data_IF_756919250751
#
_entry.id   IF_756919250751
#
_cell.length_a   1.000
_cell.length_b   1.000
_cell.length_c   1.000
_cell.angle_alpha   90.00
_cell.angle_beta   90.00
_cell.angle_gamma   90.00
#
_symmetry.space_group_name_H-M   'P 1'
#
loop_
_entity.id
_entity.type
_entity.pdbx_description
1 polymer ?
#
# COMPACT_ATOMS: atom_id res chain seq x y z
N UNK A 1 2.91 8.89 -10.68
CA UNK A 1 2.36 10.18 -10.45
C UNK A 1 0.49 10.09 -10.29
N UNK A 2 -0.36 10.67 -9.26
CA UNK A 2 -1.63 10.48 -9.66
C UNK A 2 -2.39 12.07 -9.53
N UNK A 3 -3.20 12.21 -10.58
CA UNK A 3 -3.92 14.07 -10.56
C UNK A 3 -5.47 13.73 -10.09
N UNK A 4 -5.98 14.15 -9.34
CA UNK A 4 -7.04 14.31 -8.76
C UNK A 4 -7.90 16.19 -9.36
N UNK A 5 -8.54 15.96 -10.35
CA UNK A 5 -8.91 16.98 -10.79
C UNK A 5 -10.78 17.55 -10.35
N UNK A 6 -11.62 16.78 -9.56
CA UNK A 6 -12.61 17.56 -8.72
C UNK A 6 -12.73 17.16 -7.79
N UNK A 7 -11.91 17.85 -6.67
CA UNK A 7 -12.45 17.99 -4.95
C UNK A 7 -13.59 17.64 -4.53
N UNK A 8 -14.33 18.43 -4.93
CA UNK A 8 -15.87 18.54 -4.76
C UNK A 8 -16.58 16.66 -5.11
N UNK A 9 -16.03 15.85 -5.76
CA UNK A 9 -16.47 13.96 -6.43
C UNK A 9 -15.52 13.55 -5.10
N UNK A 10 -14.30 14.21 -4.53
CA UNK A 10 -13.35 13.67 -3.59
C UNK A 10 -13.92 12.71 -2.08
N UNK A 11 -14.11 11.15 -1.94
CA UNK A 11 -14.57 11.19 -0.49
C UNK A 11 -13.06 10.78 0.09
N UNK A 12 -13.25 10.59 1.13
CA UNK A 12 -12.35 10.46 1.88
C UNK A 12 -11.64 8.78 2.19
N UNK A 13 -12.48 7.92 1.17
CA UNK A 13 -11.98 6.86 1.11
C UNK A 13 -11.30 6.38 -0.46
N UNK A 14 -11.70 7.48 -1.73
CA UNK A 14 -11.18 7.42 -2.52
C UNK A 14 -10.37 8.30 -2.93
N UNK A 15 -9.90 9.49 -1.95
CA UNK A 15 -8.63 9.96 -1.65
C UNK A 15 -7.50 9.11 -0.70
N UNK A 16 -7.92 8.32 0.30
CA UNK A 16 -6.91 7.08 0.43
C UNK A 16 -6.47 6.30 0.01
N UNK A 17 -7.46 5.84 -1.40
CA UNK A 17 -7.05 4.69 -1.88
C UNK A 17 -6.39 5.33 -2.97
N UNK A 18 -6.59 6.72 -3.57
CA UNK A 18 -5.86 6.75 -4.80
C UNK A 18 -4.05 7.37 -4.27
N UNK A 19 -4.24 7.61 -2.54
CA UNK A 19 -3.12 7.90 -2.33
C UNK A 19 -1.92 6.67 -2.48
N UNK A 20 -2.27 5.88 -1.55
CA UNK A 20 -2.01 4.92 -1.35
C UNK A 20 -1.55 3.70 -2.93
N UNK A 21 -1.81 3.97 -4.28
CA UNK A 21 -1.87 3.52 -5.43
C UNK A 21 -0.26 4.36 -5.61
N UNK A 22 0.03 5.61 -5.31
CA UNK A 22 1.41 6.24 -5.60
C UNK A 22 2.28 5.61 -4.75
N UNK A 23 3.30 4.97 -5.62
CA UNK A 23 4.55 4.35 -5.14
C UNK A 23 5.67 5.44 -4.41
N UNK A 24 6.47 5.31 -4.15
CA UNK A 24 7.67 5.90 -3.48
C UNK A 24 8.24 7.25 -4.28
N UNK A 25 8.88 8.38 -3.62
CA UNK A 25 8.87 8.88 -4.65
C UNK A 25 7.92 9.14 -5.63
N UNK A 26 6.99 9.15 -5.77
CA UNK A 26 5.48 9.65 -6.52
C UNK A 26 5.46 11.04 -6.08
N UNK A 27 4.11 11.37 -7.06
CA UNK A 27 3.76 13.03 -6.60
C UNK A 27 2.26 12.92 -7.22
N UNK A 28 0.94 13.03 -5.64
CA UNK A 28 -0.24 13.40 -5.99
C UNK A 28 -0.54 14.73 -6.16
N UNK A 29 -0.56 15.19 -7.17
CA UNK A 29 -1.02 16.38 -7.33
C UNK A 29 -2.88 16.73 -7.48
N UNK A 30 -3.82 17.66 -6.32
CA UNK A 30 -4.95 18.25 -6.29
C UNK A 30 -4.79 19.18 -6.87
N UNK A 31 -6.37 19.20 -7.92
CA UNK A 31 -6.38 20.31 -8.77
C UNK A 31 -7.18 21.02 -8.08
N UNK A 32 -6.87 22.60 -7.79
CA UNK A 32 -8.32 23.28 -6.88
C UNK A 32 -8.97 24.18 -8.14
N UNK A 33 -10.08 23.85 -8.68
CA UNK A 33 -10.79 24.92 -9.45
C UNK A 33 -10.34 26.39 -9.03
N UNK A 34 -10.12 27.46 -10.13
CA UNK A 34 -9.93 28.55 -9.43
C UNK A 34 -11.10 29.35 -8.38
N UNK A 35 -9.98 29.21 -7.53
CA UNK A 35 -10.88 29.82 -6.14
C UNK A 35 -10.27 31.47 -5.98
N UNK A 36 -11.11 32.39 -5.52
CA UNK A 36 -10.98 33.53 -5.33
C UNK A 36 -10.38 33.59 -3.80
N UNK A 37 -10.47 33.14 -3.04
CA UNK A 37 -9.33 32.43 -2.30
C UNK A 37 -9.66 31.04 -1.80
N UNK A 38 -8.84 30.46 -0.71
CA UNK A 38 -8.38 29.34 0.08
C UNK A 38 -9.55 29.01 1.06
N UNK A 39 -10.06 30.18 1.65
CA UNK A 39 -10.91 30.35 2.35
C UNK A 39 -12.36 29.72 2.29
N UNK A 40 -12.66 29.90 0.83
CA UNK A 40 -13.99 29.05 0.01
C UNK A 40 -13.95 27.83 -0.43
N UNK A 41 -12.86 27.19 0.40
CA UNK A 41 -12.68 25.31 0.08
C UNK A 41 -13.51 25.43 1.55
N UNK A 42 -13.51 26.12 2.64
CA UNK A 42 -14.01 25.77 3.77
C UNK A 42 -15.78 25.87 3.86
N UNK A 43 -16.33 26.34 2.88
CA UNK A 43 -17.33 26.54 2.79
C UNK A 43 -18.12 25.44 1.56
N UNK A 44 -16.89 24.83 0.81
CA UNK A 44 -17.26 24.23 -0.44
C UNK A 44 -18.09 22.95 -0.44
N UNK A 45 -19.25 23.06 -0.93
CA UNK A 45 -19.80 21.75 -0.69
C UNK A 45 -19.53 20.59 -1.29
N UNK A 46 -19.26 19.23 -0.78
CA UNK A 46 -18.94 18.27 -1.93
C UNK A 46 -19.97 17.26 -1.96
N UNK A 47 -20.10 16.66 -2.80
CA UNK A 47 -20.84 15.32 -3.54
C UNK A 47 -21.61 14.26 -2.57
N UNK A 48 -20.89 14.30 -1.19
CA UNK A 48 -21.17 13.21 -0.23
C UNK A 48 -22.09 14.11 0.83
N UNK A 49 -21.93 15.21 0.74
CA UNK A 49 -23.30 16.19 1.68
C UNK A 49 -24.45 15.81 1.29
N UNK A 50 -24.78 16.10 -0.12
CA UNK A 50 -26.04 15.34 -0.77
C UNK A 50 -26.31 14.14 -0.22
N UNK A 51 -25.96 13.39 0.44
CA UNK A 51 -26.32 12.11 0.73
C UNK A 51 -26.43 11.79 2.07
N UNK A 52 -25.88 13.11 2.87
CA UNK A 52 -26.34 13.63 4.40
C UNK A 52 -27.31 14.49 5.06
N UNK A 53 -27.75 15.01 3.53
CA UNK A 53 -29.45 15.94 4.11
C UNK A 53 -30.59 15.21 4.02
N UNK A 54 -30.80 15.31 5.38
CA UNK A 54 -32.33 14.50 5.08
C UNK A 54 -33.78 16.06 5.67
N UNK A 55 -34.81 15.44 5.59
CA UNK A 55 -35.96 16.20 5.91
C UNK A 55 -35.89 17.18 7.04
N UNK A 56 -35.25 16.60 8.34
CA UNK A 56 -34.50 17.41 9.75
C UNK A 56 -33.65 18.04 9.42
N UNK A 57 -32.70 18.07 9.07
CA UNK A 57 -31.26 18.53 8.46
C UNK A 57 -31.01 18.48 7.03
N UNK A 58 -31.23 19.82 6.67
CA UNK A 58 -31.12 20.43 4.67
C UNK A 58 -29.59 20.59 4.73
N UNK A 59 -28.97 21.28 6.00
CA UNK A 59 -27.32 21.87 6.08
C UNK A 59 -26.56 21.27 5.99
N UNK A 60 -25.91 20.66 5.51
CA UNK A 60 -24.51 19.51 5.71
C UNK A 60 -23.44 20.71 5.81
N UNK A 61 -22.42 20.56 7.02
CA UNK A 61 -21.39 21.33 7.35
C UNK A 61 -20.25 21.05 6.98
N UNK A 62 -19.45 21.80 6.16
CA UNK A 62 -18.46 21.11 5.85
C UNK A 62 -17.11 20.73 6.57
N UNK A 63 -16.89 20.11 7.36
CA UNK A 63 -16.17 20.20 8.57
C UNK A 63 -14.82 19.46 8.08
N UNK A 64 -15.12 18.63 7.25
CA UNK A 64 -13.76 17.21 5.91
C UNK A 64 -13.18 18.90 5.56
N UNK A 65 -13.41 19.75 4.78
CA UNK A 65 -12.91 20.47 3.90
C UNK A 65 -11.90 21.08 4.97
N UNK A 66 -12.45 21.78 6.34
CA UNK A 66 -11.48 22.38 6.64
C UNK A 66 -10.53 21.76 7.52
N UNK A 67 -10.68 20.32 7.99
CA UNK A 67 -9.97 19.57 8.85
C UNK A 67 -8.52 19.18 7.86
N UNK A 68 -9.38 18.99 6.34
CA UNK A 68 -8.45 18.62 5.40
C UNK A 68 -7.25 19.74 4.90
N UNK A 69 -7.85 21.23 4.67
CA UNK A 69 -7.17 22.53 4.21
C UNK A 69 -5.93 22.14 5.70
N UNK A 70 -6.34 21.95 7.21
CA UNK A 70 -5.49 22.68 8.32
C UNK A 70 -4.15 21.02 8.23
N UNK A 71 -5.17 19.97 7.46
CA UNK A 71 -3.78 18.85 7.46
C UNK A 71 -2.82 19.70 6.25
N UNK A 72 -3.12 20.12 5.08
CA UNK A 72 -2.06 19.61 4.72
C UNK A 72 -1.59 21.55 4.86
N UNK A 73 -1.56 22.14 5.67
CA UNK A 73 -1.10 23.19 6.15
C UNK A 73 0.22 22.75 6.95
N UNK A 74 -0.41 21.39 7.91
CA UNK A 74 0.59 21.44 9.03
C UNK A 74 1.48 20.18 8.38
N UNK A 75 1.39 19.79 7.04
CA UNK A 75 2.31 18.76 6.45
C UNK A 75 3.21 18.84 5.64
N UNK A 76 4.34 18.54 5.85
CA UNK A 76 5.71 18.98 5.35
C UNK A 76 6.28 19.16 3.89
N UNK A 77 5.33 17.73 3.66
CA UNK A 77 5.28 17.43 2.61
C UNK A 77 4.48 17.29 1.32
N UNK A 78 3.47 18.37 1.50
CA UNK A 78 2.55 19.03 0.60
C UNK A 78 3.30 20.79 0.55
N UNK A 79 3.18 20.70 -1.07
CA UNK A 79 3.05 22.12 -1.12
C UNK A 79 2.00 22.27 -1.78
N UNK A 80 1.61 24.22 -1.59
CA UNK A 80 0.27 24.74 -2.42
C UNK A 80 0.97 25.68 -3.38
N UNK A 81 0.41 25.47 -4.58
CA UNK A 81 1.18 26.43 -5.86
C UNK A 81 -0.41 27.10 -6.21
N UNK A 82 0.17 28.53 -7.21
CA UNK A 82 -1.16 28.95 -8.08
C UNK A 82 -0.89 28.37 -9.15
N UNK A 83 -1.42 28.72 -10.47
CA UNK A 83 -1.75 28.61 -11.91
C UNK A 83 -0.22 28.88 -12.29
N UNK A 84 0.50 29.84 -11.69
CA UNK A 84 1.89 30.16 -12.40
C UNK A 84 3.18 29.08 -12.06
N UNK A 85 2.70 28.41 -10.55
CA UNK A 85 3.10 27.42 -9.77
C UNK A 85 4.25 28.56 -9.17
N UNK A 86 3.69 29.56 -8.60
CA UNK A 86 4.39 30.29 -7.13
C UNK A 86 4.10 29.58 -6.27
N UNK A 87 4.44 29.80 -5.13
CA UNK A 87 4.42 28.92 -3.74
C UNK A 87 3.95 29.85 -3.04
N UNK A 88 2.58 29.60 -2.01
CA UNK A 88 1.85 30.37 -1.20
C UNK A 88 2.56 30.21 -0.19
N UNK A 89 2.15 31.06 0.62
CA UNK A 89 2.48 31.49 2.21
C UNK A 89 1.98 30.13 2.78
N UNK A 90 0.61 29.37 3.00
CA UNK A 90 0.37 28.79 3.66
C UNK A 90 1.84 27.42 3.56
N UNK A 91 2.26 27.28 2.70
CA UNK A 91 3.56 26.41 2.23
C UNK A 91 4.87 26.61 2.98
N UNK A 92 4.94 27.45 3.81
CA UNK A 92 6.09 28.45 3.82
C UNK A 92 7.19 27.45 4.46
N UNK A 93 6.96 26.57 4.96
CA UNK A 93 8.21 25.49 5.82
C UNK A 93 8.36 24.42 4.19
N UNK A 94 8.61 25.09 3.28
CA UNK A 94 8.67 24.00 1.71
C UNK A 94 10.10 24.98 1.14
N UNK A 95 9.77 26.14 1.51
CA UNK A 95 10.77 27.20 1.14
C UNK A 95 12.35 27.05 1.58
N UNK A 96 12.72 26.10 2.90
CA UNK A 96 13.84 25.86 3.07
C UNK A 96 14.20 24.54 2.98
N UNK A 97 13.37 23.50 2.29
CA UNK A 97 13.91 22.64 1.80
C UNK A 97 15.20 22.64 1.20
N UNK A 98 16.13 21.77 1.84
CA UNK A 98 17.42 21.28 1.42
C UNK A 98 17.09 20.19 0.33
N UNK A 99 17.75 19.91 -0.92
CA UNK A 99 17.89 18.67 -1.26
C UNK A 99 18.88 17.89 -0.48
N UNK A 100 18.40 16.61 -0.17
CA UNK A 100 19.13 15.84 0.51
C UNK A 100 20.61 15.16 -0.37
N UNK A 101 21.49 15.16 0.00
CA UNK A 101 22.67 14.59 -1.20
C UNK A 101 21.94 13.05 -1.00
N UNK A 102 22.01 12.88 -1.77
CA UNK A 102 22.12 11.58 -2.25
C UNK A 102 23.43 10.47 -1.70
N UNK A 103 23.29 9.90 -0.82
CA UNK A 103 24.24 8.76 -0.06
C UNK A 103 24.35 7.84 -1.55
N UNK A 104 24.55 7.92 -2.44
CA UNK A 104 25.10 6.55 -3.47
C UNK A 104 26.38 5.81 -2.68
N UNK A 105 26.20 4.84 -2.16
CA UNK A 105 26.95 3.42 -1.83
C UNK A 105 27.29 3.13 -3.27
N UNK A 106 28.34 2.18 -3.16
CA UNK A 106 28.71 2.00 -4.81
C UNK A 106 27.67 1.13 -5.67
N UNK A 107 26.53 0.58 -5.13
CA UNK A 107 25.14 -0.07 -4.79
C UNK A 107 24.05 0.56 -4.99
N UNK A 108 23.97 1.71 -4.47
CA UNK A 108 22.62 2.62 -4.75
C UNK A 108 21.33 1.96 -4.00
N UNK A 109 21.71 1.10 -2.57
CA UNK A 109 20.39 0.52 -2.20
C UNK A 109 20.73 0.84 -0.45
N UNK A 110 19.18 1.02 -0.21
CA UNK A 110 18.98 1.54 1.19
C UNK A 110 19.79 0.53 2.43
N UNK A 111 20.16 0.53 3.31
CA UNK A 111 20.62 -0.28 4.48
C UNK A 111 19.61 -1.24 4.81
N UNK A 112 18.18 -1.20 4.17
CA UNK A 112 16.76 -2.20 4.16
C UNK A 112 17.12 -3.37 3.18
N UNK A 113 17.31 -2.37 2.16
CA UNK A 113 17.68 -3.34 0.87
C UNK A 113 18.52 -4.22 0.86
N UNK A 114 19.89 -4.09 1.68
CA UNK A 114 21.09 -4.82 1.87
C UNK A 114 20.66 -5.46 3.18
N UNK A 115 19.79 -5.75 3.80
CA UNK A 115 19.44 -6.39 5.02
C UNK A 115 18.67 -7.62 4.20
N UNK A 116 17.82 -7.19 3.61
CA UNK A 116 17.13 -8.41 2.52
C UNK A 116 18.05 -8.69 1.43
N UNK A 117 18.87 -8.26 0.97
CA UNK A 117 19.66 -8.85 0.22
C UNK A 117 20.75 -10.13 0.88
N UNK A 118 21.26 -9.60 2.40
CA UNK A 118 21.84 -10.99 3.00
C UNK A 118 20.88 -11.91 3.15
N UNK A 119 19.22 -11.85 4.18
CA UNK A 119 18.45 -12.95 4.24
C UNK A 119 18.40 -13.76 3.08
N UNK A 120 18.19 -13.00 1.53
CA UNK A 120 18.07 -13.96 0.59
C UNK A 120 19.62 -14.74 0.20
N UNK A 121 20.67 -14.26 0.81
CA UNK A 121 21.84 -15.27 0.25
C UNK A 121 21.88 -16.14 1.44
N UNK A 122 21.98 -15.92 2.90
CA UNK A 122 21.58 -17.09 3.45
C UNK A 122 20.83 -18.02 3.43
N UNK A 123 19.48 -17.45 3.18
CA UNK A 123 18.41 -18.73 2.87
C UNK A 123 18.64 -19.70 1.44
N UNK A 124 18.99 -19.30 0.44
CA UNK A 124 19.42 -19.61 -0.48
C UNK A 124 18.86 -21.11 -1.52
N UNK A 125 19.71 -21.97 -0.04
CA UNK A 125 19.54 -23.38 -0.37
C UNK A 125 18.95 -24.06 0.14
N UNK A 126 18.26 -23.31 1.09
CA UNK A 126 16.93 -23.89 1.60
C UNK A 126 15.95 -24.18 1.10
N UNK A 127 15.84 -25.42 0.66
CA UNK A 127 14.33 -25.67 0.44
C UNK A 127 13.08 -26.17 0.86
N UNK A 128 12.05 -25.37 1.12
CA UNK A 128 11.45 -24.94 -0.10
C UNK A 128 11.67 -23.44 0.16
N UNK A 129 12.53 -23.10 1.19
CA UNK A 129 12.23 -21.33 1.56
C UNK A 129 12.69 -20.52 0.83
N UNK A 130 14.46 -20.47 0.23
CA UNK A 130 15.07 -20.41 -0.56
C UNK A 130 14.93 -19.53 -2.27
N UNK A 131 13.66 -20.59 -3.15
CA UNK A 131 13.15 -20.30 -4.18
C UNK A 131 12.09 -19.43 -3.60
N UNK A 132 11.41 -19.22 -2.64
CA UNK A 132 10.24 -17.94 -2.09
C UNK A 132 10.25 -17.04 -1.83
N UNK A 133 11.70 -16.77 -1.05
CA UNK A 133 12.38 -15.75 -0.38
C UNK A 133 12.66 -14.80 -1.29
N UNK A 134 13.11 -15.27 -2.30
CA UNK A 134 13.47 -14.72 -3.49
C UNK A 134 12.66 -13.42 -4.54
N UNK A 135 11.36 -14.00 -4.27
CA UNK A 135 10.41 -13.26 -4.59
C UNK A 135 9.39 -12.45 -3.89
N UNK A 136 10.07 -12.32 -2.51
CA UNK A 136 10.07 -10.99 -1.67
C UNK A 136 10.64 -10.06 -1.77
N UNK A 137 10.05 -8.90 -1.94
CA UNK A 137 10.29 -7.71 -2.27
C UNK A 137 10.89 -6.67 -1.02
N UNK A 138 10.25 -6.70 0.39
CA UNK A 138 10.48 -6.16 1.24
C UNK A 138 10.96 -7.20 2.54
N UNK A 139 12.00 -6.80 3.78
CA UNK A 139 12.70 -7.89 4.72
C UNK A 139 11.28 -7.88 5.16
N UNK A 140 10.08 -7.52 5.89
CA UNK A 140 8.85 -7.73 6.47
C UNK A 140 8.11 -9.01 6.09
N UNK A 141 8.49 -8.65 4.45
CA UNK A 141 7.64 -10.05 3.48
C UNK A 141 8.41 -10.91 4.31
N UNK A 142 9.76 -11.44 3.72
CA UNK A 142 10.34 -12.56 3.87
C UNK A 142 10.95 -12.79 5.59
N UNK A 143 10.73 -12.31 6.34
CA UNK A 143 10.68 -12.44 7.96
C UNK A 143 9.19 -13.01 7.88
N UNK A 144 8.08 -12.11 7.56
CA UNK A 144 6.78 -13.11 7.48
C UNK A 144 6.60 -14.25 6.76
N UNK A 145 7.26 -14.93 5.49
CA UNK A 145 7.49 -15.55 4.79
C UNK A 145 7.90 -17.05 5.55
N UNK A 146 9.23 -16.38 6.62
CA UNK A 146 9.63 -17.45 7.05
C UNK A 146 9.23 -18.04 8.17
N UNK A 147 8.17 -16.71 8.95
CA UNK A 147 7.40 -17.79 10.50
C UNK A 147 6.62 -18.32 10.01
N UNK A 148 6.00 -17.96 8.53
CA UNK A 148 4.60 -19.40 7.98
C UNK A 148 5.07 -20.61 8.00
N UNK A 149 6.33 -20.50 6.71
CA UNK A 149 7.13 -21.89 6.65
C UNK A 149 7.49 -22.49 7.88
N UNK A 150 8.12 -22.04 8.99
CA UNK A 150 8.80 -22.37 10.39
C UNK A 150 7.05 -22.96 11.05
N UNK A 151 6.33 -22.20 11.00
CA UNK A 151 5.08 -22.65 11.37
C UNK A 151 4.13 -23.88 10.77
N UNK A 152 4.09 -23.94 9.41
CA UNK A 152 4.02 -25.01 8.50
C UNK A 152 4.86 -26.48 8.97
N UNK A 153 6.24 -26.54 8.99
CA UNK A 153 7.19 -27.15 8.87
C UNK A 153 7.16 -27.93 10.73
N UNK A 154 6.48 -26.85 11.50
CA UNK A 154 6.23 -27.47 13.05
C UNK A 154 5.00 -28.43 12.84
N UNK A 155 5.35 -29.93 13.36
CA UNK A 155 3.85 -30.91 13.36
C UNK A 155 3.16 -30.61 15.09
N UNK A 156 2.76 -29.15 14.57
CA UNK A 156 2.24 -29.54 15.79
C UNK A 156 0.96 -29.45 15.37
N UNK A 157 -0.34 -30.37 15.73
CA UNK A 157 -1.44 -30.75 15.46
C UNK A 157 -2.41 -29.12 15.45
N UNK A 158 -2.38 -28.50 15.93
CA UNK A 158 -2.72 -26.85 16.11
C UNK A 158 -1.72 -26.01 16.55
N UNK A 159 -1.53 -24.75 15.28
CA UNK A 159 -0.99 -23.62 15.44
C UNK A 159 -2.32 -22.96 14.48
N UNK A 160 -1.64 -21.13 15.50
CA UNK A 160 -2.59 -20.40 14.74
C UNK A 160 -1.80 -19.03 14.19
N UNK A 161 -1.71 -18.72 12.83
CA UNK A 161 -0.52 -17.60 12.96
C UNK A 161 -1.58 -16.22 12.08
N UNK A 162 -1.36 -15.48 12.85
CA UNK A 162 -2.06 -14.17 12.50
C UNK A 162 -1.17 -13.01 11.85
N UNK A 163 -1.34 -12.09 10.76
CA UNK A 163 -0.39 -11.74 10.26
C UNK A 163 -1.46 -10.16 9.96
N UNK A 164 -0.89 -9.19 11.24
CA UNK A 164 -1.31 -8.19 10.90
C UNK A 164 -0.77 -6.73 10.13
N UNK A 165 -1.41 -6.66 9.49
CA UNK A 165 -0.53 -4.99 8.38
C UNK A 165 -1.79 -4.56 7.63
N UNK A 166 -1.41 -3.16 7.23
CA UNK A 166 -1.85 -1.95 6.67
C UNK A 166 -2.21 -2.50 5.04
N UNK A 167 -3.40 -1.54 4.69
CA UNK A 167 -3.67 -1.64 3.07
C UNK A 167 -2.15 -1.52 2.22
N UNK A 168 -1.88 -2.11 1.29
CA UNK A 168 -0.96 -1.95 0.50
C UNK A 168 -0.24 -2.66 0.83
N UNK A 169 0.21 -3.19 1.79
CA UNK A 169 1.74 -3.90 1.82
C UNK A 169 2.16 -5.51 2.18
N UNK A 170 1.72 -6.10 1.21
CA UNK A 170 1.59 -6.96 0.42
C UNK A 170 1.62 -8.27 1.49
N UNK A 171 0.06 -8.18 2.30
CA UNK A 171 -0.10 -9.78 3.37
C UNK A 171 -0.96 -10.79 2.53
N UNK A 172 -1.40 -10.32 0.56
CA UNK A 172 -1.90 -11.14 0.28
C UNK A 172 -0.70 -12.51 -0.63
N UNK A 173 0.22 -11.50 -0.76
CA UNK A 173 1.07 -11.84 -1.54
C UNK A 173 2.30 -12.33 -0.46
N UNK A 174 2.42 -12.45 0.69
CA UNK A 174 2.91 -13.08 1.88
C UNK A 174 2.56 -14.57 2.25
N UNK A 175 1.24 -14.32 2.12
CA UNK A 175 0.56 -15.60 2.31
C UNK A 175 0.26 -16.18 0.74
N UNK A 176 0.52 -16.00 -0.34
CA UNK A 176 0.01 -16.83 -1.02
C UNK A 176 1.50 -17.35 -1.41
N UNK A 177 2.75 -16.84 -1.13
CA UNK A 177 4.19 -17.61 -1.09
C UNK A 177 4.12 -18.79 -0.33
N UNK A 178 3.39 -18.47 1.31
CA UNK A 178 3.53 -19.79 1.93
C UNK A 178 3.01 -20.51 1.96
N UNK A 179 1.63 -20.45 0.79
CA UNK A 179 0.64 -21.94 0.60
C UNK A 179 1.43 -22.71 -0.43
N UNK A 180 2.28 -21.65 -1.52
CA UNK A 180 2.63 -22.82 -2.34
C UNK A 180 3.75 -23.47 -1.30
N UNK A 181 4.48 -22.65 -0.33
CA UNK A 181 5.41 -23.46 0.03
C UNK A 181 4.88 -24.83 1.31
N UNK A 182 3.49 -24.27 1.58
CA UNK A 182 2.64 -25.59 2.05
C UNK A 182 2.43 -26.85 0.90
N UNK A 183 2.35 -26.50 0.16
CA UNK A 183 2.07 -27.26 -0.91
C UNK A 183 3.29 -28.23 -1.08
N UNK A 184 4.44 -27.46 -1.65
CA UNK A 184 5.75 -28.17 -1.55
C UNK A 184 6.64 -28.98 -0.40
N UNK A 185 5.63 -28.66 0.99
CA UNK A 185 5.93 -29.82 1.99
C UNK A 185 5.01 -30.73 2.44
N UNK A 186 4.14 -30.99 1.15
CA UNK A 186 3.33 -31.82 1.01
C UNK A 186 1.56 -32.20 1.61
N UNK A 187 1.31 -30.60 1.94
CA UNK A 187 -0.09 -30.65 2.37
C UNK A 187 -1.24 -31.21 1.30
N UNK A 188 -1.66 -31.69 1.69
CA UNK A 188 -2.76 -32.41 0.48
C UNK A 188 -3.98 -31.52 0.26
N UNK A 189 -4.70 -30.86 1.41
CA UNK A 189 -5.79 -29.81 1.23
C UNK A 189 -5.66 -28.56 1.60
N UNK A 190 -5.51 -27.71 0.97
CA UNK A 190 -5.25 -26.02 1.53
C UNK A 190 -6.58 -25.61 0.87
N UNK A 191 -7.48 -24.98 2.22
CA UNK A 191 -8.89 -24.08 1.79
C UNK A 191 -8.64 -22.65 2.36
N UNK A 192 -8.92 -22.02 1.14
CA UNK A 192 -9.02 -20.49 1.51
C UNK A 192 -10.12 -20.08 1.31
N UNK A 193 -10.30 -18.97 2.40
CA UNK A 193 -11.35 -18.54 2.82
C UNK A 193 -11.52 -16.96 2.31
N UNK A 194 -12.66 -15.95 1.98
CA UNK A 194 -12.19 -14.43 1.40
C UNK A 194 -13.68 -14.02 2.04
N UNK A 195 -14.07 -12.91 2.57
CA UNK A 195 -15.23 -12.19 2.04
C UNK A 195 -15.92 -11.65 0.71
N UNK A 196 -14.74 -11.39 -0.14
CA UNK A 196 -15.66 -11.26 -1.67
C UNK A 196 -14.22 -11.94 -2.75
N UNK A 197 -14.87 -12.28 -3.64
CA UNK A 197 -13.58 -13.24 -4.99
C UNK A 197 -12.50 -11.70 -5.09
N UNK A 198 -12.58 -10.48 -4.66
CA UNK A 198 -11.59 -9.47 -5.67
C UNK A 198 -10.34 -9.62 -4.59
N UNK A 199 -10.11 -9.70 -3.35
CA UNK A 199 -9.77 -10.08 -2.70
C UNK A 199 -8.45 -11.43 -2.77
N UNK A 200 -9.17 -12.29 -3.72
CA UNK A 200 -8.46 -13.76 -3.83
C UNK A 200 -7.19 -13.46 -5.17
N UNK A 201 -7.66 -12.77 -5.94
CA UNK A 201 -6.60 -12.57 -7.14
C UNK A 201 -5.30 -12.33 -6.91
N UNK A 202 -5.01 -11.24 -6.14
CA UNK A 202 -3.19 -11.42 -5.92
C UNK A 202 -2.52 -12.71 -5.15
N UNK A 203 -3.67 -13.49 -4.26
CA UNK A 203 -3.46 -14.65 -3.29
C UNK A 203 -2.98 -15.02 -4.77
N UNK A 204 -3.63 -15.97 -5.27
CA UNK A 204 -4.00 -16.83 -6.06
C UNK A 204 -2.57 -16.41 -7.38
N UNK A 205 -2.75 -15.46 -7.86
CA UNK A 205 -1.28 -15.13 -8.70
C UNK A 205 0.37 -15.14 -7.79
N UNK A 206 0.17 -15.09 -6.35
CA UNK A 206 1.83 -15.04 -5.97
C UNK A 206 1.27 -16.56 -5.32
N UNK A 207 0.32 -17.42 -5.12
CA UNK A 207 0.41 -18.86 -4.71
C UNK A 207 0.93 -19.45 -6.75
N UNK A 208 0.74 -19.24 -7.45
CA UNK A 208 1.26 -19.56 -9.07
C UNK A 208 2.70 -18.99 -9.37
N UNK A 209 3.01 -17.87 -8.90
CA UNK A 209 4.22 -16.92 -8.86
C UNK A 209 5.15 -18.22 -7.76
N UNK A 210 4.35 -18.76 -6.65
CA UNK A 210 5.66 -19.25 -5.54
C UNK A 210 6.01 -21.09 -6.13
N UNK A 211 5.06 -21.24 -6.68
CA UNK A 211 4.45 -22.73 -7.01
C UNK A 211 5.90 -22.92 -8.40
N UNK A 212 5.87 -21.80 -9.51
CA UNK A 212 6.56 -21.52 -10.53
C UNK A 212 7.81 -21.70 -9.75
N UNK A 213 8.28 -20.78 -8.95
CA UNK A 213 9.03 -20.49 -8.26
C UNK A 213 10.11 -22.11 -8.11
N UNK A 214 9.43 -22.91 -7.58
CA UNK A 214 9.32 -24.08 -6.62
C UNK A 214 9.85 -24.94 -8.11
N UNK A 215 9.53 -24.60 -9.46
CA UNK A 215 9.32 -25.97 -10.32
C UNK A 215 8.70 -26.71 -10.84
N UNK A 216 7.29 -26.20 -9.97
CA UNK A 216 6.10 -27.21 -10.13
C UNK A 216 4.87 -26.21 -11.62
N UNK A 217 4.64 -27.58 -12.17
CA UNK A 217 3.65 -26.73 -13.15
C UNK A 217 2.06 -26.96 -13.02
N UNK A 218 1.86 -25.26 -12.98
CA UNK A 218 0.50 -24.75 -12.40
C UNK A 218 -0.65 -24.79 -13.67
N UNK A 219 -1.67 -25.67 -13.21
CA UNK A 219 -2.92 -25.72 -14.09
C UNK A 219 -4.19 -24.71 -13.33
N UNK A 220 -4.41 -23.92 -13.54
CA UNK A 220 -5.68 -23.20 -12.85
C UNK A 220 -7.19 -23.28 -13.82
N UNK A 221 -7.60 -24.33 -13.29
CA UNK A 221 -8.89 -24.71 -13.66
C UNK A 221 -9.98 -23.80 -13.20
N UNK A 222 -10.50 -22.86 -13.95
CA UNK A 222 -11.48 -22.05 -13.29
C UNK A 222 -12.33 -22.74 -14.03
N UNK A 223 -13.54 -22.54 -13.01
CA UNK A 223 -15.54 -23.78 -13.32
C UNK A 223 -15.98 -22.57 -13.02
#
# INVERSE_FOLDING_TARGET
MCVLQDFEALTPNLLARTIETVEGGGLVVLLLRSLSSLTSLYTMVMDVHDRFRTESHSEATGRFNERFLLSLASCKACVVMDDELNVLPISSHIRSITPVPVKEDSDGLSEVDQELKKLKEELNEDLPVGPLIRKCCTLDQGKAVITFLDAILDKTLRGTVATFAARGRGKSAALGLSIAGAIAVGYSNIFVTAPSPENLRTLFEFICKGLVALEYEVLVLTC
#
